data_IF_694703722230
#
_entry.id   IF_694703722230
#
_cell.length_a   1.000
_cell.length_b   1.000
_cell.length_c   1.000
_cell.angle_alpha   90.00
_cell.angle_beta   90.00
_cell.angle_gamma   90.00
#
_symmetry.space_group_name_H-M   'P 1'
#
loop_
_entity.id
_entity.type
_entity.pdbx_description
1 polymer ?
#
# COMPACT_ATOMS: atom_id res chain seq x y z
N UNK A 1 -32.24 8.60 -51.91
CA UNK A 1 -32.14 7.43 -51.11
C UNK A 1 -31.36 7.32 -50.67
N UNK A 2 -31.00 6.72 -49.32
CA UNK A 2 -30.30 6.07 -48.49
C UNK A 2 -28.62 6.40 -48.28
N UNK A 3 -28.22 6.97 -47.82
CA UNK A 3 -27.48 6.80 -46.09
C UNK A 3 -26.93 5.62 -46.34
N UNK A 4 -25.64 5.56 -46.08
CA UNK A 4 -24.64 4.54 -45.66
C UNK A 4 -23.52 4.75 -45.65
N UNK A 5 -22.81 5.96 -45.01
CA UNK A 5 -21.19 5.68 -45.15
C UNK A 5 -21.05 7.24 -43.29
N UNK A 6 -21.53 6.10 -42.41
CA UNK A 6 -20.77 6.85 -41.36
C UNK A 6 -20.67 5.87 -40.07
N UNK A 7 -19.81 4.46 -40.39
CA UNK A 7 -19.81 3.45 -39.13
C UNK A 7 -18.67 2.97 -39.09
N UNK A 8 -17.68 3.31 -39.88
CA UNK A 8 -16.26 2.92 -39.98
C UNK A 8 -14.97 3.38 -38.93
N UNK A 9 -15.14 3.72 -37.97
CA UNK A 9 -14.28 5.03 -37.15
C UNK A 9 -14.40 5.33 -35.48
N UNK A 10 -14.86 4.45 -34.79
CA UNK A 10 -15.34 4.11 -33.69
C UNK A 10 -15.27 3.28 -32.80
N UNK A 11 -14.69 1.93 -32.55
CA UNK A 11 -14.96 0.92 -31.80
C UNK A 11 -13.52 0.55 -31.32
N UNK A 12 -12.16 0.99 -31.18
CA UNK A 12 -11.23 0.83 -30.86
C UNK A 12 -10.51 1.71 -29.73
N UNK A 13 -10.56 2.31 -29.25
CA UNK A 13 -10.26 3.03 -28.03
C UNK A 13 -10.43 2.80 -26.67
N UNK A 14 -11.29 1.73 -26.75
CA UNK A 14 -11.42 1.87 -24.78
C UNK A 14 -10.82 -0.16 -24.08
N UNK A 15 -9.52 -0.39 -25.02
CA UNK A 15 -8.72 -1.47 -24.25
C UNK A 15 -7.20 -0.65 -23.56
N UNK A 16 -7.66 -0.07 -22.80
CA UNK A 16 -6.22 0.20 -21.84
C UNK A 16 -6.89 0.07 -20.29
N UNK A 17 -7.09 -1.14 -20.31
CA UNK A 17 -6.81 -1.50 -18.82
C UNK A 17 -5.78 -2.21 -18.59
N UNK A 18 -4.69 -0.92 -17.63
CA UNK A 18 -3.70 -1.07 -17.42
C UNK A 18 -3.83 -2.01 -15.75
N UNK A 19 -3.25 -3.67 -16.34
CA UNK A 19 -3.40 -4.16 -14.83
C UNK A 19 -2.54 -3.76 -14.37
N UNK A 20 -3.48 -3.06 -13.08
CA UNK A 20 -2.33 -2.47 -11.99
C UNK A 20 -1.35 -3.29 -11.19
N UNK A 21 -0.32 -3.39 -11.07
CA UNK A 21 0.52 -4.37 -10.19
C UNK A 21 -0.40 -4.13 -8.53
N UNK A 22 -0.46 -5.49 -8.31
CA UNK A 22 -0.58 -5.95 -6.68
C UNK A 22 -0.20 -4.88 -5.99
N UNK A 23 1.06 -4.46 -6.17
CA UNK A 23 1.66 -3.83 -4.75
C UNK A 23 1.39 -1.94 -5.29
N UNK A 24 1.18 -1.73 -6.49
CA UNK A 24 0.37 -0.16 -6.62
C UNK A 24 -0.68 0.03 -6.18
N UNK A 25 -1.64 -0.92 -6.13
CA UNK A 25 -3.12 -1.03 -5.48
C UNK A 25 -2.72 -0.40 -3.88
N UNK A 26 -1.58 -1.64 -3.33
CA UNK A 26 -1.36 -1.58 -1.79
C UNK A 26 -0.90 -0.58 -1.63
N UNK A 27 -0.01 0.33 -2.68
CA UNK A 27 0.78 1.46 -1.96
C UNK A 27 -0.60 2.84 -2.71
N UNK A 28 -1.49 2.94 -3.26
CA UNK A 28 -2.75 3.84 -3.17
C UNK A 28 -3.50 3.75 -2.44
N UNK A 29 -4.02 2.52 -1.51
CA UNK A 29 -4.63 2.23 -0.17
C UNK A 29 -3.61 2.91 0.84
N UNK A 30 -2.32 3.15 0.60
CA UNK A 30 -1.80 3.77 1.93
C UNK A 30 -1.54 4.86 1.34
N UNK A 31 -1.97 5.58 0.58
CA UNK A 31 -1.79 7.02 -0.11
C UNK A 31 -2.86 7.50 0.44
N UNK A 32 -4.03 6.86 0.61
CA UNK A 32 -5.42 7.03 0.98
C UNK A 32 -5.78 7.35 2.21
N UNK A 33 -4.57 6.67 2.66
CA UNK A 33 -4.32 6.44 4.74
C UNK A 33 -5.51 5.61 5.38
N UNK A 34 -5.83 4.32 3.72
CA UNK A 34 -7.08 3.33 4.51
C UNK A 34 -6.14 1.81 4.76
N UNK A 35 -5.93 2.59 6.18
CA UNK A 35 -5.30 1.25 6.60
C UNK A 35 -6.21 -0.01 6.69
N UNK A 36 -7.37 -0.03 6.63
CA UNK A 36 -8.09 -1.01 6.64
C UNK A 36 -8.68 -1.46 5.77
N UNK A 37 -8.05 -1.44 4.20
CA UNK A 37 -7.63 -2.01 3.02
C UNK A 37 -6.58 -2.42 2.87
N UNK A 38 -5.61 -1.25 3.86
CA UNK A 38 -3.37 -2.06 4.01
C UNK A 38 -3.68 -3.50 4.55
N UNK A 39 -4.46 -3.37 5.80
CA UNK A 39 -4.00 -4.62 6.58
C UNK A 39 -4.75 -5.83 5.78
N UNK A 40 -5.70 -5.92 4.84
CA UNK A 40 -6.23 -6.90 4.11
C UNK A 40 -4.61 -7.59 3.75
N UNK A 41 -3.82 -6.94 3.48
CA UNK A 41 -2.34 -7.49 2.75
C UNK A 41 -1.20 -7.36 3.76
N UNK A 42 -1.83 -7.56 4.94
CA UNK A 42 -1.36 -8.28 6.48
C UNK A 42 -0.91 -9.76 6.27
N UNK A 43 -0.20 -10.64 6.10
CA UNK A 43 -0.22 -11.84 6.69
C UNK A 43 -0.26 -12.20 8.16
N UNK A 44 -0.48 -13.21 8.45
CA UNK A 44 -1.22 -13.69 9.25
C UNK A 44 -0.63 -13.12 11.13
N UNK A 45 0.92 -12.43 11.20
CA UNK A 45 1.38 -12.44 11.97
C UNK A 45 2.60 -11.09 10.92
N UNK A 46 2.35 -10.35 11.82
CA UNK A 46 3.72 -8.81 11.38
C UNK A 46 4.29 -8.76 12.37
N UNK A 47 5.82 -8.48 12.18
CA UNK A 47 6.49 -7.50 13.08
C UNK A 47 6.06 -5.96 12.94
N UNK A 48 5.66 -5.61 13.74
CA UNK A 48 5.17 -3.63 13.60
C UNK A 48 6.07 -3.00 14.87
N UNK A 49 6.78 -2.25 14.50
CA UNK A 49 7.52 -1.03 14.96
C UNK A 49 7.02 0.41 14.93
N UNK A 50 6.64 0.72 15.97
CA UNK A 50 6.19 2.05 16.01
C UNK A 50 7.38 3.41 16.87
N UNK A 51 7.10 4.47 16.90
CA UNK A 51 8.18 5.49 16.91
C UNK A 51 8.38 5.34 18.78
N UNK A 52 9.85 5.44 18.88
CA UNK A 52 10.21 5.16 20.16
C UNK A 52 9.71 3.33 20.80
N UNK A 53 9.46 2.37 19.99
CA UNK A 53 8.86 1.03 20.66
C UNK A 53 9.99 0.58 20.02
N UNK A 54 9.95 -0.84 20.60
CA UNK A 54 10.52 -1.94 20.03
C UNK A 54 9.97 -2.62 18.61
N UNK A 55 10.12 -3.33 18.15
CA UNK A 55 9.14 -3.85 17.13
C UNK A 55 8.84 -5.42 17.84
N UNK A 56 7.05 -5.46 17.61
CA UNK A 56 6.91 -6.13 18.42
C UNK A 56 5.84 -7.00 17.56
N UNK A 57 6.16 -9.19 17.64
CA UNK A 57 5.24 -9.60 16.29
C UNK A 57 3.65 -10.10 16.71
N UNK A 58 3.04 -9.66 15.87
CA UNK A 58 1.63 -9.17 16.64
C UNK A 58 0.23 -10.40 15.57
N UNK A 59 -0.54 -10.46 15.94
CA UNK A 59 -1.36 -11.02 14.93
C UNK A 59 -2.09 -9.60 13.88
N UNK A 60 -2.59 -9.84 12.52
CA UNK A 60 -3.25 -9.07 11.45
C UNK A 60 -4.28 -8.32 12.11
N UNK A 61 -5.10 -8.12 13.47
CA UNK A 61 -6.12 -7.93 13.91
C UNK A 61 -5.37 -6.78 14.50
N UNK A 62 -4.85 -7.22 15.44
CA UNK A 62 -4.14 -6.52 16.49
C UNK A 62 -3.05 -4.99 16.20
N UNK A 63 -2.58 -5.62 14.62
CA UNK A 63 -1.39 -4.65 13.83
C UNK A 63 -2.62 -3.90 13.30
N UNK A 64 -3.07 -4.07 12.49
CA UNK A 64 -4.63 -3.21 11.98
C UNK A 64 -5.14 -2.19 12.99
N UNK A 65 -5.54 -2.55 14.41
CA UNK A 65 -6.01 -1.59 14.91
C UNK A 65 -4.39 -0.90 15.81
N UNK A 66 -3.72 -1.33 15.93
CA UNK A 66 -2.76 -0.25 16.44
C UNK A 66 -2.27 0.81 15.15
N UNK A 67 -2.00 0.24 14.18
CA UNK A 67 -2.02 0.74 12.84
C UNK A 67 -2.95 2.33 12.86
N UNK A 68 -4.20 2.04 13.29
CA UNK A 68 -4.94 2.47 12.80
C UNK A 68 -5.06 3.86 13.73
N UNK A 69 -4.82 3.23 15.36
CA UNK A 69 -4.57 3.97 15.97
C UNK A 69 -3.72 5.35 16.04
N UNK A 70 -2.54 4.65 15.74
CA UNK A 70 -0.70 5.24 15.00
C UNK A 70 -1.80 6.50 14.16
N UNK A 71 -2.11 6.32 13.28
CA UNK A 71 -2.75 6.67 12.14
C UNK A 71 -3.96 8.63 12.75
N UNK A 72 -4.43 7.81 13.52
CA UNK A 72 -5.47 8.62 13.64
C UNK A 72 -4.70 9.59 14.82
N UNK A 73 -4.11 8.92 16.07
CA UNK A 73 -3.66 10.01 16.84
C UNK A 73 -2.58 11.08 16.71
N UNK A 74 -1.62 10.78 15.20
CA UNK A 74 -0.85 12.20 14.23
C UNK A 74 -1.53 12.44 13.31
N UNK A 75 -2.81 12.08 12.91
CA UNK A 75 -3.72 13.14 11.89
C UNK A 75 -2.28 12.60 10.58
N UNK A 76 -2.04 11.60 10.24
CA UNK A 76 -1.54 11.02 9.09
C UNK A 76 -3.08 10.57 8.20
N UNK A 77 -2.18 11.14 6.92
CA UNK A 77 -3.67 11.29 6.20
C UNK A 77 -3.14 10.48 4.61
N UNK A 78 -1.97 10.06 4.43
CA UNK A 78 -1.24 8.83 3.50
C UNK A 78 0.13 8.70 4.00
N UNK A 79 0.36 8.37 2.48
CA UNK A 79 1.86 7.98 2.53
C UNK A 79 2.71 8.24 1.38
N UNK A 80 3.88 8.40 1.05
CA UNK A 80 4.74 9.12 -0.10
C UNK A 80 5.64 8.35 -0.14
N UNK A 81 6.30 7.54 -1.15
CA UNK A 81 7.31 6.40 -1.69
C UNK A 81 8.64 7.65 -1.88
N UNK A 82 9.50 6.86 -1.14
CA UNK A 82 10.37 7.30 -1.74
C UNK A 82 11.43 6.67 -1.82
N UNK A 83 11.07 4.99 -1.60
CA UNK A 83 12.49 4.15 -3.00
C UNK A 83 12.10 2.80 -2.40
N UNK A 84 11.98 1.92 -3.36
CA UNK A 84 12.18 0.49 -3.19
C UNK A 84 12.87 0.06 -3.24
N UNK A 85 13.39 -1.43 -2.72
CA UNK A 85 14.33 -2.25 -3.26
C UNK A 85 13.94 -3.42 -3.04
N UNK A 86 14.06 -4.64 -4.60
CA UNK A 86 14.34 -6.25 -4.51
C UNK A 86 15.14 -6.79 -3.85
N UNK A 87 15.09 -7.90 -3.63
CA UNK A 87 15.87 -8.90 -2.87
C UNK A 87 14.89 -10.41 -3.55
N UNK A 88 15.25 -11.06 -4.23
CA UNK A 88 14.53 -12.65 -4.61
C UNK A 88 12.91 -12.26 -4.58
N UNK A 89 11.95 -12.87 -3.43
CA UNK A 89 10.71 -12.83 -3.61
C UNK A 89 10.52 -11.19 -2.44
N UNK A 90 11.37 -10.87 -1.60
CA UNK A 90 11.26 -9.82 -0.79
C UNK A 90 11.62 -9.08 -1.27
N UNK A 91 10.78 -7.89 -0.83
CA UNK A 91 10.52 -6.37 -1.52
C UNK A 91 10.43 -5.26 -0.29
N UNK A 92 11.24 -4.46 -0.13
CA UNK A 92 11.22 -3.29 1.06
C UNK A 92 10.75 -1.73 0.34
N UNK A 93 9.49 -1.13 0.86
CA UNK A 93 9.52 -0.13 0.02
C UNK A 93 9.78 0.69 1.10
N UNK A 94 10.18 2.02 1.49
CA UNK A 94 10.81 3.40 2.13
C UNK A 94 9.82 4.11 1.40
N UNK A 95 9.54 5.03 3.04
CA UNK A 95 8.94 6.40 2.54
C UNK A 95 8.52 7.28 3.56
N UNK A 96 7.51 8.09 3.42
CA UNK A 96 7.19 8.79 4.54
C UNK A 96 5.86 8.89 4.82
N UNK A 97 4.66 9.50 6.46
CA UNK A 97 3.70 9.59 6.41
C UNK A 97 3.76 10.91 6.63
N UNK A 98 3.28 11.85 6.18
CA UNK A 98 2.72 13.23 6.24
C UNK A 98 1.81 13.39 7.02
N UNK A 99 2.19 14.27 8.15
CA UNK A 99 1.37 15.04 9.26
C UNK A 99 1.47 16.78 9.13
N UNK A 100 0.70 16.91 9.66
CA UNK A 100 0.35 18.39 10.10
C UNK A 100 2.06 18.90 10.21
N UNK A 101 2.93 18.20 10.69
CA UNK A 101 3.97 18.49 11.35
C UNK A 101 5.13 17.76 10.47
N UNK A 102 6.49 17.19 10.83
CA UNK A 102 7.33 16.41 10.27
C UNK A 102 7.00 15.47 9.99
N UNK A 103 6.24 14.76 9.99
CA UNK A 103 5.79 13.47 9.38
C UNK A 103 6.46 12.46 10.55
N UNK A 104 6.59 11.33 9.71
CA UNK A 104 7.32 9.98 10.13
C UNK A 104 7.75 9.30 8.76
N UNK A 105 8.98 8.63 9.41
CA UNK A 105 9.35 7.85 7.75
C UNK A 105 9.12 6.25 8.48
N UNK A 106 8.65 6.09 7.61
CA UNK A 106 8.21 4.35 7.17
C UNK A 106 8.90 3.49 6.30
N UNK A 107 9.29 2.00 7.05
CA UNK A 107 9.68 1.31 5.89
C UNK A 107 8.93 -0.35 6.01
N UNK A 108 8.28 -0.47 4.85
CA UNK A 108 7.53 -1.79 4.89
C UNK A 108 8.13 -2.70 3.90
N UNK A 109 7.94 -3.80 4.77
CA UNK A 109 8.55 -5.07 3.87
C UNK A 109 7.34 -6.03 3.81
N UNK A 110 7.81 -6.31 2.14
CA UNK A 110 6.42 -7.62 1.50
C UNK A 110 7.46 -8.61 1.34
N UNK A 111 6.54 -9.89 1.27
CA UNK A 111 7.22 -11.09 0.65
C UNK A 111 6.05 -11.69 -0.39
N UNK A 112 6.61 -12.06 -1.48
CA UNK A 112 5.37 -12.77 -2.54
C UNK A 112 5.48 -14.13 -2.06
N UNK A 113 3.95 -14.48 -1.54
CA UNK A 113 3.70 -15.48 -1.06
C UNK A 113 2.30 -16.12 -1.84
N UNK A 114 2.68 -17.60 -2.62
CA UNK A 114 1.73 -17.57 -3.34
C UNK A 114 1.23 -16.86 -4.55
N UNK A 115 2.30 -16.18 -5.26
CA UNK A 115 1.88 -15.14 -5.99
C UNK A 115 1.34 -14.30 -5.78
N UNK A 116 0.89 -13.33 -4.87
CA UNK A 116 0.76 -12.35 -4.08
C UNK A 116 1.73 -11.44 -3.03
N UNK A 117 1.68 -10.44 -2.73
CA UNK A 117 2.78 -9.54 -2.14
C UNK A 117 1.74 -9.34 -0.74
N UNK A 118 2.38 -10.08 0.54
CA UNK A 118 1.82 -9.81 1.78
C UNK A 118 3.14 -8.92 2.73
N UNK A 119 2.80 -8.29 3.23
CA UNK A 119 3.18 -7.52 4.18
C UNK A 119 3.35 -8.59 5.71
N UNK A 120 5.23 -8.44 5.75
CA UNK A 120 5.35 -8.90 6.91
C UNK A 120 6.12 -8.39 7.87
N UNK A 121 6.45 -7.20 7.82
CA UNK A 121 6.81 -6.23 8.68
C UNK A 121 6.51 -4.29 7.99
N UNK A 122 6.24 -3.67 9.51
CA UNK A 122 5.88 -2.13 9.37
C UNK A 122 6.47 -1.65 10.31
N UNK A 123 7.96 -0.86 10.18
CA UNK A 123 8.49 0.01 10.73
C UNK A 123 8.43 1.66 10.78
N UNK A 124 7.85 2.13 11.68
CA UNK A 124 7.81 3.73 12.06
C UNK A 124 9.08 4.31 12.55
N UNK A 125 9.35 5.55 12.30
CA UNK A 125 10.56 5.96 13.02
C UNK A 125 10.10 7.63 13.31
#
# INVERSE_FOLDING_TARGET
>A
MKRFFSLTGLALVFMSFSFQSDIESMLMDLKFGNVDQVANRFYDYIDLKLPGEDGVNINRNQAKNLLKIFFNKNGIKGFEKESDRSDGSTKMITGRLPNGANGFNISIVLRQISGRNVILAIRIN
#
